data_IF_222658024583
#
_entry.id   IF_222658024583
#
_cell.length_a   1.000
_cell.length_b   1.000
_cell.length_c   1.000
_cell.angle_alpha   90.00
_cell.angle_beta   90.00
_cell.angle_gamma   90.00
#
_symmetry.space_group_name_H-M   'P 1'
#
loop_
_entity.id
_entity.type
_entity.pdbx_description
1 polymer ?
#
# COMPACT_ATOMS: atom_id res chain seq x y z
N UNK A 1 14.82 -2.17 4.07
CA UNK A 1 14.08 -3.41 4.95
C UNK A 1 13.02 -2.30 5.51
N UNK A 2 12.51 -2.84 6.65
CA UNK A 2 11.38 -2.77 6.90
C UNK A 2 11.68 -1.09 7.40
N UNK A 3 12.98 -0.60 8.28
CA UNK A 3 13.11 0.98 8.14
C UNK A 3 13.13 2.04 7.44
N UNK A 4 13.66 1.50 6.16
CA UNK A 4 12.78 1.98 5.13
C UNK A 4 11.55 2.16 4.81
N UNK A 5 11.00 1.48 4.54
CA UNK A 5 9.86 1.03 4.45
C UNK A 5 8.84 2.26 5.35
N UNK A 6 8.76 2.02 6.58
CA UNK A 6 8.30 3.22 7.39
C UNK A 6 8.83 4.65 6.97
N UNK A 7 9.86 4.48 6.89
CA UNK A 7 10.09 5.91 6.38
C UNK A 7 9.47 6.60 5.13
N UNK A 8 9.50 5.70 4.41
CA UNK A 8 8.82 6.60 3.27
C UNK A 8 7.29 6.11 3.25
N UNK A 9 7.29 5.83 4.15
CA UNK A 9 5.40 6.04 4.40
C UNK A 9 4.61 6.89 4.18
N UNK A 10 5.33 8.38 4.94
CA UNK A 10 4.84 9.54 4.77
C UNK A 10 5.63 10.72 4.59
N UNK A 11 5.21 11.14 3.02
CA UNK A 11 6.56 12.59 2.76
C UNK A 11 5.82 14.14 2.53
N UNK A 12 6.87 14.58 3.15
CA UNK A 12 6.38 16.73 3.37
C UNK A 12 6.67 16.27 1.54
N UNK A 13 5.57 17.03 1.49
CA UNK A 13 5.28 18.07 -0.16
C UNK A 13 6.04 19.32 -0.11
N UNK A 14 6.31 19.71 -1.25
CA UNK A 14 7.11 20.91 -1.68
C UNK A 14 6.01 22.12 -1.25
N UNK A 15 5.15 22.12 -1.51
CA UNK A 15 3.76 22.95 -0.97
C UNK A 15 3.24 22.99 0.01
N UNK A 16 4.13 22.52 1.15
CA UNK A 16 2.90 22.52 2.62
C UNK A 16 2.30 21.52 2.69
N UNK A 17 2.16 19.99 2.19
CA UNK A 17 0.86 19.47 2.06
C UNK A 17 1.84 17.66 2.80
N UNK A 18 1.42 16.57 2.63
CA UNK A 18 1.96 15.80 3.08
C UNK A 18 1.29 14.21 1.63
N UNK A 19 2.30 13.41 1.43
CA UNK A 19 2.11 12.48 0.75
C UNK A 19 1.70 11.38 1.56
N UNK A 20 0.70 10.35 1.31
CA UNK A 20 0.80 8.95 2.03
C UNK A 20 1.43 8.03 0.48
N UNK A 21 2.64 7.96 0.42
CA UNK A 21 3.15 7.06 -0.36
C UNK A 21 3.06 5.61 -0.34
N UNK A 22 3.15 5.39 0.72
CA UNK A 22 2.66 3.70 1.10
C UNK A 22 1.91 3.52 1.99
N UNK A 23 1.05 2.52 2.05
CA UNK A 23 -0.18 2.42 3.20
C UNK A 23 0.11 1.16 3.86
N UNK A 24 -0.13 1.50 4.97
CA UNK A 24 0.97 0.45 6.10
C UNK A 24 -0.11 1.51 7.71
N UNK A 25 -0.28 1.08 8.79
CA UNK A 25 -0.92 0.99 9.54
C UNK A 25 0.48 2.20 10.50
N UNK A 26 -0.16 3.13 10.87
CA UNK A 26 0.91 4.11 11.51
C UNK A 26 0.17 5.31 11.64
N UNK A 27 0.92 5.87 12.33
CA UNK A 27 1.02 7.37 12.60
C UNK A 27 1.84 8.37 12.37
N UNK A 28 1.54 9.41 11.93
CA UNK A 28 2.25 10.54 11.27
C UNK A 28 1.82 11.70 12.09
N UNK A 29 2.85 12.68 12.32
CA UNK A 29 2.92 13.92 13.01
C UNK A 29 3.81 15.00 12.23
N UNK A 30 3.01 15.86 11.65
CA UNK A 30 3.93 17.35 10.75
C UNK A 30 3.74 18.35 10.98
N UNK A 31 4.54 19.33 10.20
CA UNK A 31 3.82 20.51 9.70
C UNK A 31 3.26 20.76 8.77
N UNK A 32 2.41 21.20 8.55
CA UNK A 32 1.72 22.06 7.55
C UNK A 32 1.05 23.37 6.76
N UNK A 33 0.87 23.13 5.82
CA UNK A 33 0.41 24.69 5.38
C UNK A 33 1.20 25.57 4.76
N UNK A 34 1.04 26.57 4.42
CA UNK A 34 1.46 27.38 3.34
C UNK A 34 3.23 28.36 4.03
N UNK A 35 3.00 27.99 5.44
CA UNK A 35 3.91 28.43 6.07
C UNK A 35 4.54 27.44 6.87
N UNK A 36 4.32 26.07 6.95
CA UNK A 36 5.03 24.85 7.82
C UNK A 36 4.94 25.38 8.88
N UNK A 37 3.58 26.02 9.73
CA UNK A 37 3.11 26.08 11.52
C UNK A 37 2.46 25.66 12.16
N UNK A 38 1.31 24.85 11.11
CA UNK A 38 0.02 24.29 11.80
C UNK A 38 0.66 22.67 12.22
N UNK A 39 0.75 22.11 12.99
CA UNK A 39 0.71 20.60 13.25
C UNK A 39 -0.42 20.12 13.09
N UNK A 40 -0.26 18.78 12.46
CA UNK A 40 -1.34 17.79 12.11
C UNK A 40 -0.54 16.40 12.93
N UNK A 41 -1.46 15.54 13.14
CA UNK A 41 -1.30 14.66 13.15
C UNK A 41 -2.32 13.34 12.24
N UNK A 42 -1.88 12.58 11.71
CA UNK A 42 -3.06 11.79 10.80
C UNK A 42 -2.42 10.44 11.45
N UNK A 43 -3.16 9.63 11.41
CA UNK A 43 -3.81 7.76 11.96
C UNK A 43 -4.13 7.59 10.58
N UNK A 44 -3.44 6.64 9.99
CA UNK A 44 -4.01 5.52 9.39
C UNK A 44 -4.05 4.01 9.87
N UNK A 45 -5.31 3.50 9.52
CA UNK A 45 -5.34 2.78 10.12
C UNK A 45 -5.91 1.47 8.33
N UNK A 46 -5.33 0.11 8.56
CA UNK A 46 -5.43 -0.51 7.40
C UNK A 46 -4.98 -1.99 7.24
N UNK A 47 -5.55 -3.09 6.38
CA UNK A 47 -4.76 -4.41 6.77
C UNK A 47 -4.48 -4.59 5.27
N UNK A 48 -4.08 -3.56 4.71
CA UNK A 48 -3.57 -3.17 3.19
C UNK A 48 -1.89 -4.17 4.05
N UNK A 49 -1.90 -4.91 2.63
CA UNK A 49 -2.09 -5.21 1.24
C UNK A 49 -3.26 -6.46 1.37
N UNK A 50 -3.54 -6.93 2.40
CA UNK A 50 -4.53 -7.56 2.67
C UNK A 50 -6.25 -7.45 1.72
N UNK A 51 -6.20 -5.99 2.56
CA UNK A 51 -7.34 -5.57 2.01
C UNK A 51 -7.40 -4.22 1.36
N UNK A 52 -8.37 -3.50 0.71
CA UNK A 52 -7.61 -2.55 -0.43
C UNK A 52 -8.56 -1.12 0.61
N UNK A 53 -9.21 -1.32 1.67
CA UNK A 53 -9.51 -0.09 3.03
C UNK A 53 -8.40 0.69 3.79
N UNK A 54 -8.30 1.96 3.28
CA UNK A 54 -7.16 2.76 4.31
C UNK A 54 -8.26 3.95 5.18
N UNK A 55 -7.73 4.09 5.85
CA UNK A 55 -9.03 4.97 6.75
C UNK A 55 -7.65 6.28 7.25
N UNK A 56 -8.21 7.32 7.18
CA UNK A 56 -7.12 8.80 7.91
C UNK A 56 -7.89 9.35 8.96
N UNK A 57 -7.50 9.68 9.78
CA UNK A 57 -7.60 9.71 11.10
C UNK A 57 -7.27 11.56 10.96
N UNK A 58 -7.93 12.63 11.06
CA UNK A 58 -7.31 13.90 11.40
C UNK A 58 -7.45 14.24 12.75
N UNK A 59 -6.04 14.56 13.17
CA UNK A 59 -6.18 15.16 14.71
C UNK A 59 -5.31 16.54 14.36
N UNK A 60 -5.87 17.52 14.65
CA UNK A 60 -5.31 19.26 14.38
C UNK A 60 -5.90 20.08 15.31
N UNK A 61 -5.44 21.12 16.07
CA UNK A 61 -5.68 21.71 17.46
C UNK A 61 -6.27 23.67 16.20
N UNK A 62 -5.97 23.40 14.81
CA UNK A 62 -6.45 24.35 14.26
C UNK A 62 -6.90 24.03 12.93
N UNK A 63 -7.87 24.10 11.99
CA UNK A 63 -8.42 23.80 10.78
C UNK A 63 -7.20 24.51 9.85
N UNK A 64 -6.65 23.49 9.06
CA UNK A 64 -6.02 24.41 8.21
C UNK A 64 -5.87 23.51 6.48
N UNK A 65 -5.84 24.57 6.08
CA UNK A 65 -5.92 23.73 4.39
C UNK A 65 -4.17 23.65 4.18
N UNK A 66 -4.33 22.81 3.34
CA UNK A 66 -2.68 21.30 3.03
C UNK A 66 -3.29 20.81 2.00
N UNK A 67 -2.55 20.00 0.77
CA UNK A 67 -2.47 19.25 -0.07
C UNK A 67 -1.93 17.71 1.13
N UNK A 68 -3.12 16.86 0.82
CA UNK A 68 -3.42 15.37 0.77
C UNK A 68 -3.01 14.73 -0.37
N UNK A 69 -1.54 14.02 -0.84
CA UNK A 69 -1.55 13.19 -2.00
C UNK A 69 -1.79 11.50 -1.30
N UNK A 70 -2.41 10.97 -2.27
CA UNK A 70 -2.89 9.88 -2.33
C UNK A 70 -2.14 9.01 -3.24
N UNK A 71 -1.46 7.90 -3.06
CA UNK A 71 -0.46 7.41 -4.00
C UNK A 71 -1.52 6.23 -4.70
N UNK A 72 -1.72 6.37 -5.82
CA UNK A 72 -2.59 5.49 -6.84
C UNK A 72 -1.57 4.32 -7.46
N UNK A 73 -1.80 3.09 -6.82
CA UNK A 73 -1.14 2.31 -7.61
C UNK A 73 -1.08 2.03 -9.35
N UNK A 74 0.31 1.72 -9.92
CA UNK A 74 -0.16 1.68 -11.34
C UNK A 74 -1.22 0.19 -11.77
N UNK A 75 -1.19 -1.08 -10.57
CA UNK A 75 -1.60 -1.99 -10.96
C UNK A 75 -3.14 -1.58 -10.40
N UNK A 76 -3.82 -0.61 -10.12
CA UNK A 76 -4.90 -0.06 -10.04
C UNK A 76 -6.01 0.12 -11.23
N UNK A 77 -6.57 -0.62 -11.47
CA UNK A 77 -7.15 -0.48 -13.20
C UNK A 77 -8.90 -0.12 -12.68
N UNK A 78 -9.39 -0.33 -11.80
CA UNK A 78 -10.81 -0.06 -11.58
C UNK A 78 -10.77 1.17 -10.50
N UNK A 79 -11.72 2.15 -10.91
CA UNK A 79 -11.61 3.23 -10.21
C UNK A 79 -11.79 2.95 -8.53
N UNK A 80 -10.89 3.58 -8.16
CA UNK A 80 -10.79 3.76 -6.75
C UNK A 80 -11.84 4.42 -6.22
N UNK A 81 -12.19 4.99 -4.72
CA UNK A 81 -13.58 5.38 -4.45
C UNK A 81 -12.39 5.99 -3.00
N UNK A 82 -13.17 7.19 -2.63
CA UNK A 82 -12.87 8.09 -1.84
C UNK A 82 -13.67 8.73 -0.76
N UNK A 83 -13.87 8.82 0.35
CA UNK A 83 -14.62 8.95 1.20
C UNK A 83 -14.64 10.02 2.28
N UNK A 84 -15.60 11.20 2.29
CA UNK A 84 -14.60 11.72 3.64
C UNK A 84 -16.11 12.03 4.70
N UNK A 85 -16.04 11.87 5.80
CA UNK A 85 -17.02 11.72 6.74
C UNK A 85 -17.98 10.79 6.07
N UNK A 86 -18.00 9.70 5.42
CA UNK A 86 -18.95 9.13 5.06
C UNK A 86 -19.57 9.34 3.59
N UNK A 87 -19.27 10.63 3.18
CA UNK A 87 -19.42 11.05 1.91
C UNK A 87 -18.93 10.56 0.51
N UNK A 88 -19.37 10.12 -0.17
CA UNK A 88 -18.19 9.74 -1.40
C UNK A 88 -18.04 10.78 -1.94
N UNK A 89 -16.68 11.65 -2.15
CA UNK A 89 -15.88 12.54 -3.09
C UNK A 89 -15.26 12.45 -4.08
N UNK A 90 -14.95 11.10 -4.00
CA UNK A 90 -14.38 10.91 -6.10
C UNK A 90 -14.78 9.45 -5.95
N UNK A 91 -14.92 8.75 -6.94
CA UNK A 91 -15.35 7.23 -7.85
C UNK A 91 -15.08 7.59 -9.27
N UNK A 92 -13.48 7.22 -9.68
CA UNK A 92 -13.81 7.52 -11.02
C UNK A 92 -12.49 6.90 -11.38
N UNK A 93 -12.00 6.43 -12.64
CA UNK A 93 -10.94 5.96 -12.77
C UNK A 93 -10.20 6.86 -13.30
N UNK A 94 -8.50 6.78 -12.67
CA UNK A 94 -7.50 7.25 -12.72
C UNK A 94 -6.31 6.63 -13.74
N UNK A 95 -5.30 7.47 -13.72
CA UNK A 95 -4.52 6.83 -15.22
C UNK A 95 -3.88 5.29 -14.80
N UNK A 96 -3.56 4.74 -16.09
CA UNK A 96 -3.09 3.66 -15.72
C UNK A 96 -1.52 2.99 -15.35
N UNK A 97 -0.85 4.59 -15.60
CA UNK A 97 0.71 4.31 -14.71
C UNK A 97 1.48 4.72 -13.95
N UNK A 98 0.26 4.81 -12.89
CA UNK A 98 0.63 4.88 -11.68
C UNK A 98 0.43 6.30 -11.30
N UNK A 99 -0.40 6.98 -10.49
CA UNK A 99 -0.67 8.73 -10.00
C UNK A 99 -0.35 9.14 -8.72
N UNK A 100 -1.08 9.97 -8.44
CA UNK A 100 -1.53 10.89 -7.02
C UNK A 100 -2.64 10.96 -7.35
N UNK A 101 -3.71 11.18 -6.54
CA UNK A 101 -5.21 11.65 -6.25
C UNK A 101 -4.46 13.09 -5.17
N UNK A 102 -5.18 13.86 -5.90
CA UNK A 102 -4.61 15.46 -4.53
C UNK A 102 -5.77 15.61 -4.22
N UNK A 103 -5.69 16.04 -2.83
CA UNK A 103 -6.73 16.40 -1.91
C UNK A 103 -6.58 18.15 -1.77
N UNK A 104 -6.94 19.38 -1.97
CA UNK A 104 -6.39 20.54 -1.71
C UNK A 104 -7.47 21.48 -0.89
N UNK A 105 -7.43 21.37 0.23
CA UNK A 105 -8.86 21.73 0.94
C UNK A 105 -8.62 22.05 2.77
N UNK A 106 -9.35 22.51 3.16
CA UNK A 106 -9.54 23.29 4.56
C UNK A 106 -9.71 21.51 5.71
N UNK A 107 -8.75 21.11 6.35
CA UNK A 107 -8.98 20.14 7.42
C UNK A 107 -9.57 20.43 8.75
N UNK A 108 -10.06 19.78 9.47
CA UNK A 108 -10.63 19.85 10.77
C UNK A 108 -10.36 18.47 11.17
N UNK A 109 -10.45 19.07 13.15
CA UNK A 109 -10.10 18.14 13.96
C UNK A 109 -11.35 16.80 13.87
N UNK A 110 -10.71 15.67 13.40
CA UNK A 110 -11.63 14.23 13.88
C UNK A 110 -12.27 14.44 12.23
N UNK A 111 -12.02 14.96 11.66
CA UNK A 111 -11.78 14.28 9.72
C UNK A 111 -11.58 12.87 9.59
N UNK A 112 -12.28 12.40 8.94
CA UNK A 112 -12.31 10.76 8.63
C UNK A 112 -12.48 10.63 7.42
N UNK A 113 -10.77 10.53 6.78
CA UNK A 113 -11.10 10.16 5.14
C UNK A 113 -10.76 8.45 4.74
N UNK A 114 -11.68 8.13 4.18
CA UNK A 114 -11.68 6.29 4.00
C UNK A 114 -11.40 6.39 2.39
N UNK A 115 -10.53 5.65 2.05
CA UNK A 115 -9.46 5.33 0.59
C UNK A 115 -9.79 4.28 0.36
N UNK A 116 -10.21 3.42 -0.76
CA UNK A 116 -10.99 2.27 -1.07
C UNK A 116 -10.16 2.24 -2.54
N UNK A 117 -8.95 1.10 -2.33
CA UNK A 117 -8.18 0.66 -3.74
C UNK A 117 -8.76 -0.64 -4.04
N UNK A 118 -9.42 -1.04 -4.98
CA UNK A 118 -10.09 -2.10 -5.90
C UNK A 118 -9.20 -3.25 -5.93
N UNK A 119 -8.53 -4.20 -4.89
CA UNK A 119 -7.45 -5.23 -5.20
C UNK A 119 -8.28 -6.45 -6.24
N UNK A 120 -6.70 -6.51 -7.38
CA UNK A 120 -7.76 -7.48 -7.89
C UNK A 120 -6.59 -8.23 -8.91
N UNK A 121 -7.24 -9.59 -9.43
CA UNK A 121 -5.93 -10.76 -10.12
C UNK A 121 -5.64 -9.77 -11.27
N UNK A 122 -4.49 -10.15 -11.40
CA UNK A 122 -3.48 -9.37 -12.78
C UNK A 122 -2.72 -10.97 -13.20
N UNK A 123 -2.52 -11.11 -14.36
CA UNK A 123 -1.21 -12.04 -14.67
C UNK A 123 -0.21 -11.47 -15.78
N UNK A 124 0.64 -12.07 -16.04
CA UNK A 124 1.75 -11.28 -16.65
C UNK A 124 2.43 -12.64 -17.12
N UNK A 125 2.18 -12.80 -18.52
CA UNK A 125 2.98 -13.81 -19.51
C UNK A 125 4.28 -13.36 -19.69
N UNK A 126 5.27 -13.99 -19.75
CA UNK A 126 6.85 -13.73 -19.73
C UNK A 126 6.89 -14.75 -21.38
N UNK A 127 6.63 -13.68 -22.49
CA UNK A 127 6.96 -14.55 -23.80
C UNK A 127 8.32 -15.05 -23.74
N UNK A 128 9.51 -14.32 -23.42
CA UNK A 128 10.77 -14.41 -23.25
C UNK A 128 11.18 -15.56 -22.29
N UNK A 129 10.41 -16.03 -21.30
CA UNK A 129 10.42 -17.50 -20.65
C UNK A 129 9.55 -18.40 -21.15
N UNK A 130 9.86 -18.86 -22.12
CA UNK A 130 8.80 -20.43 -22.60
C UNK A 130 7.50 -19.76 -21.84
N UNK A 131 6.25 -18.65 -22.11
CA UNK A 131 5.62 -18.32 -21.78
C UNK A 131 5.01 -18.78 -20.01
N UNK A 132 6.04 -18.32 -19.35
CA UNK A 132 5.71 -18.46 -17.84
C UNK A 132 4.74 -17.47 -17.69
N UNK A 133 4.08 -17.94 -16.73
CA UNK A 133 2.85 -16.71 -16.19
C UNK A 133 3.13 -16.32 -14.35
N UNK A 134 2.88 -15.15 -14.34
CA UNK A 134 2.94 -14.77 -13.09
C UNK A 134 1.67 -14.39 -12.71
N UNK A 135 1.38 -14.36 -11.48
CA UNK A 135 0.20 -14.22 -10.75
C UNK A 135 0.19 -12.87 -9.43
N UNK A 136 -0.37 -12.19 -9.88
CA UNK A 136 -0.33 -11.16 -8.69
C UNK A 136 -2.37 -10.87 -8.65
N UNK A 137 -2.25 -10.14 -7.15
CA UNK A 137 -3.49 -9.62 -6.28
C UNK A 137 -3.12 -8.22 -6.15
N UNK A 138 -3.45 -7.25 -6.56
CA UNK A 138 -3.28 -5.96 -5.84
C UNK A 138 -1.41 -5.75 -6.28
N UNK A 139 -0.85 -5.55 -4.83
CA UNK A 139 0.72 -5.36 -4.79
C UNK A 139 1.46 -6.66 -4.49
N UNK A 140 0.44 -7.88 -3.97
CA UNK A 140 1.28 -9.27 -4.04
C UNK A 140 1.16 -10.25 -4.72
N UNK A 141 2.23 -10.80 -5.44
CA UNK A 141 2.70 -11.59 -6.27
C UNK A 141 2.88 -12.96 -5.98
N UNK A 142 2.03 -14.16 -6.36
CA UNK A 142 2.19 -15.09 -5.46
C UNK A 142 2.79 -15.98 -5.77
N UNK A 143 3.46 -17.22 -5.05
CA UNK A 143 4.43 -18.25 -5.55
C UNK A 143 3.38 -19.51 -5.41
N UNK A 144 3.85 -20.19 -6.71
CA UNK A 144 3.24 -21.58 -6.40
C UNK A 144 3.73 -22.59 -5.24
N UNK A 145 2.76 -22.77 -4.48
CA UNK A 145 3.45 -23.47 -2.98
C UNK A 145 3.64 -25.24 -3.28
N UNK A 146 4.40 -25.33 -3.76
CA UNK A 146 5.17 -26.75 -4.67
C UNK A 146 5.54 -27.48 -3.03
N UNK A 147 4.99 -28.55 -2.69
CA UNK A 147 4.64 -29.78 -1.34
C UNK A 147 6.40 -30.60 -1.85
N UNK A 148 6.83 -30.36 -1.03
CA UNK A 148 8.08 -31.19 -0.75
C UNK A 148 8.08 -32.10 -0.17
N UNK A 149 9.00 -32.99 -0.51
CA UNK A 149 9.75 -34.61 0.15
C UNK A 149 11.09 -34.72 0.37
N UNK A 150 11.39 -34.83 1.88
CA UNK A 150 12.31 -34.23 2.61
C UNK A 150 13.00 -36.04 2.58
N UNK A 151 13.99 -36.50 1.93
CA UNK A 151 14.52 -37.70 2.68
C UNK A 151 16.13 -37.32 2.97
N UNK A 152 16.35 -37.92 4.10
CA UNK A 152 17.49 -37.67 4.99
C UNK A 152 18.63 -38.43 4.05
N UNK A 153 19.77 -37.88 3.72
CA UNK A 153 20.99 -38.63 3.06
C UNK A 153 22.04 -38.42 3.49
N UNK A 154 21.91 -38.05 4.78
CA UNK A 154 23.42 -38.34 5.81
C UNK A 154 23.16 -37.65 6.80
N UNK A 155 24.40 -37.09 7.34
CA UNK A 155 24.94 -35.60 8.39
C UNK A 155 24.38 -36.86 9.77
N UNK A 156 24.63 -35.85 10.53
CA UNK A 156 24.24 -36.19 12.42
C UNK A 156 22.69 -35.84 12.52
N UNK A 157 22.20 -35.93 14.08
CA UNK A 157 20.77 -35.68 14.24
C UNK A 157 20.87 -33.74 14.42
N UNK A 158 21.98 -33.70 15.27
CA UNK A 158 22.50 -32.34 15.21
C UNK A 158 22.41 -31.45 13.66
N UNK A 159 22.90 -32.08 12.46
CA UNK A 159 23.39 -31.52 11.49
C UNK A 159 22.76 -32.42 10.34
N UNK A 160 21.59 -32.60 9.67
CA UNK A 160 21.33 -33.88 9.20
C UNK A 160 21.26 -33.39 7.40
N UNK A 161 21.27 -33.88 6.67
CA UNK A 161 21.58 -33.43 5.70
C UNK A 161 20.28 -34.37 4.41
N UNK A 162 19.57 -33.58 4.11
CA UNK A 162 18.54 -33.61 3.21
C UNK A 162 18.69 -33.37 1.67
N UNK A 163 18.06 -34.31 0.62
CA UNK A 163 17.73 -34.44 -0.28
C UNK A 163 16.43 -33.51 -0.48
N UNK A 164 15.73 -32.94 -1.18
CA UNK A 164 14.89 -32.06 -1.10
C UNK A 164 14.12 -31.96 -2.56
N UNK A 165 13.47 -32.67 -2.47
CA UNK A 165 12.38 -33.02 -4.02
C UNK A 165 11.03 -32.90 -4.24
N UNK A 166 10.64 -32.40 -5.58
CA UNK A 166 9.31 -32.12 -5.11
C UNK A 166 8.35 -33.25 -5.30
N UNK A 167 7.15 -33.29 -4.23
CA UNK A 167 6.86 -34.50 -4.54
C UNK A 167 5.01 -33.78 -5.38
N UNK A 168 5.35 -33.08 -6.30
CA UNK A 168 4.08 -32.66 -7.42
C UNK A 168 4.35 -32.88 -8.78
N UNK A 169 3.47 -32.69 -9.73
CA UNK A 169 4.42 -32.64 -11.15
C UNK A 169 4.62 -31.15 -11.92
N UNK A 170 5.07 -30.12 -10.59
CA UNK A 170 5.34 -28.76 -10.97
C UNK A 170 7.03 -28.70 -10.14
#
# INVERSE_FOLDING_TARGET
GWPYYAEEAWLATYDGGLCASLYVSSQVTAFVGTNNRSQVTIIEETDYPFDGKVEFRFQLTTSTQFKLYLRIPRWCRKAPTLSLNGNVIFNQKTPDDGSYLILDRVWVNDDVLSFTIPLQLNTKTWTSNHNAVSISYGPLTFSLAINEQYNRIGGTDDWPEYEVISKSNW
#
